data_IF_817521700302
#
_entry.id   IF_817521700302
#
_cell.length_a   1.000
_cell.length_b   1.000
_cell.length_c   1.000
_cell.angle_alpha   90.00
_cell.angle_beta   90.00
_cell.angle_gamma   90.00
#
_symmetry.space_group_name_H-M   'P 1'
#
loop_
_entity.id
_entity.type
_entity.pdbx_description
1 polymer ?
#
# COMPACT_ATOMS: atom_id res chain seq x y z
N UNK A 1 16.18 -29.44 31.22
CA UNK A 1 15.36 -29.42 29.50
C UNK A 1 16.66 -27.65 29.44
N UNK A 2 17.54 -28.18 28.23
CA UNK A 2 17.88 -27.47 27.81
C UNK A 2 17.60 -26.15 26.60
N UNK A 3 17.30 -25.04 27.01
CA UNK A 3 16.89 -24.00 26.27
C UNK A 3 17.99 -23.55 25.50
N UNK A 4 18.16 -23.92 24.15
CA UNK A 4 18.94 -23.16 23.29
C UNK A 4 18.74 -21.77 23.08
N UNK A 5 19.16 -20.99 23.11
CA UNK A 5 18.88 -19.47 22.71
C UNK A 5 18.61 -19.33 21.28
N UNK A 6 17.13 -18.71 21.03
CA UNK A 6 16.99 -18.48 19.59
C UNK A 6 17.95 -17.78 18.77
N UNK A 7 17.91 -18.11 17.79
CA UNK A 7 18.84 -17.04 16.74
C UNK A 7 18.57 -15.77 16.75
N UNK A 8 19.29 -15.16 16.47
CA UNK A 8 19.27 -13.34 16.30
C UNK A 8 18.25 -13.65 15.16
N UNK A 9 17.39 -12.46 15.26
CA UNK A 9 16.76 -11.53 14.22
C UNK A 9 16.99 -10.77 13.27
N UNK A 10 16.54 -11.41 12.19
CA UNK A 10 17.51 -10.45 10.90
C UNK A 10 17.33 -9.31 10.89
N UNK A 11 18.39 -8.66 10.73
CA UNK A 11 18.20 -7.22 10.52
C UNK A 11 16.80 -6.82 9.87
N UNK A 12 15.98 -6.14 11.45
CA UNK A 12 14.84 -5.37 10.42
C UNK A 12 15.06 -4.36 10.02
N UNK A 13 14.37 -5.12 8.11
CA UNK A 13 13.93 -4.15 6.90
C UNK A 13 13.18 -2.73 7.94
N UNK A 14 13.60 -1.83 8.15
CA UNK A 14 12.72 -0.47 8.78
C UNK A 14 12.80 0.45 7.97
N UNK A 15 11.49 1.12 7.45
CA UNK A 15 11.41 2.17 6.38
C UNK A 15 11.26 3.46 7.46
N UNK A 16 11.33 4.24 7.18
CA UNK A 16 11.27 5.83 7.56
C UNK A 16 9.46 6.27 7.49
N UNK A 17 9.36 6.13 6.16
CA UNK A 17 7.96 6.76 6.22
C UNK A 17 7.59 5.50 4.60
N UNK A 18 6.24 5.54 4.45
CA UNK A 18 5.20 4.98 3.33
C UNK A 18 4.36 6.51 3.23
N UNK A 19 4.37 6.56 1.88
CA UNK A 19 3.50 7.67 1.34
C UNK A 19 2.51 6.57 -0.02
N UNK A 20 1.08 6.88 0.64
CA UNK A 20 0.28 5.69 -0.15
C UNK A 20 -0.57 7.34 -0.98
N UNK A 21 -0.68 6.84 -2.53
CA UNK A 21 -1.36 7.99 -3.39
C UNK A 21 -0.68 9.07 -3.77
N UNK A 22 -1.76 9.99 -4.40
CA UNK A 22 -3.28 10.37 -4.59
C UNK A 22 -3.78 8.77 -5.42
N UNK A 23 -5.13 8.06 -4.90
CA UNK A 23 -5.84 6.90 -5.80
C UNK A 23 -6.25 7.91 -7.06
N UNK A 24 -6.26 7.04 -7.94
CA UNK A 24 -6.90 7.26 -9.20
C UNK A 24 -7.93 5.77 -9.71
N UNK A 25 -8.77 6.51 -9.41
CA UNK A 25 -9.93 5.96 -10.07
C UNK A 25 -10.96 5.38 -11.76
N UNK A 26 -11.16 4.58 -11.90
CA UNK A 26 -11.82 3.66 -12.89
C UNK A 26 -13.04 3.17 -12.38
N UNK A 27 -13.86 2.98 -13.01
CA UNK A 27 -14.96 1.90 -12.63
C UNK A 27 -14.41 0.43 -12.57
N UNK A 28 -13.44 0.57 -12.67
CA UNK A 28 -13.14 -1.09 -12.84
C UNK A 28 -11.84 -1.61 -11.97
N UNK A 29 -10.99 -0.03 -11.68
CA UNK A 29 -9.98 -0.46 -11.51
C UNK A 29 -9.33 0.86 -10.73
N UNK A 30 -8.67 0.90 -9.47
CA UNK A 30 -8.17 1.64 -8.53
C UNK A 30 -6.41 2.01 -9.00
N UNK A 31 -6.03 2.45 -9.21
CA UNK A 31 -4.20 3.26 -9.23
C UNK A 31 -3.73 3.71 -8.39
N UNK A 32 -2.74 3.47 -7.27
CA UNK A 32 -2.13 4.29 -6.12
C UNK A 32 -0.64 4.12 -6.12
N UNK A 33 0.46 5.43 -6.39
CA UNK A 33 2.06 5.07 -5.66
C UNK A 33 2.09 5.24 -4.77
N UNK A 34 2.91 4.11 -4.16
CA UNK A 34 3.57 3.80 -3.26
C UNK A 34 5.34 4.65 -3.25
N UNK A 35 5.22 5.02 -2.12
CA UNK A 35 6.94 5.76 -2.01
C UNK A 35 6.99 5.12 -1.12
N UNK A 36 8.32 4.50 -0.66
CA UNK A 36 8.76 4.15 0.06
C UNK A 36 10.32 5.59 0.53
N UNK A 37 10.30 5.48 1.21
CA UNK A 37 11.36 6.83 2.15
C UNK A 37 12.04 5.71 3.29
N UNK A 38 13.32 5.82 2.84
CA UNK A 38 14.34 5.17 3.49
C UNK A 38 16.03 5.51 3.31
N UNK A 39 16.10 6.14 4.41
CA UNK A 39 17.95 6.53 4.65
C UNK A 39 18.34 7.72 3.62
N UNK A 40 17.22 8.23 3.69
CA UNK A 40 17.07 9.67 2.74
C UNK A 40 16.99 9.17 1.28
N UNK A 41 16.54 8.14 0.81
CA UNK A 41 16.59 7.71 -0.31
C UNK A 41 14.89 7.48 -0.32
N UNK A 42 14.19 7.66 -1.56
CA UNK A 42 12.87 7.46 -2.15
C UNK A 42 12.93 6.46 -3.27
N UNK A 43 12.07 5.61 -3.00
CA UNK A 43 11.74 4.33 -4.11
C UNK A 43 9.95 4.01 -4.60
N UNK A 44 9.11 4.28 -5.98
CA UNK A 44 8.14 4.54 -6.28
C UNK A 44 7.61 3.31 -7.00
N UNK A 45 6.52 2.95 -6.91
CA UNK A 45 6.04 1.52 -7.41
C UNK A 45 4.61 2.28 -7.25
N UNK A 46 3.65 1.75 -8.63
CA UNK A 46 2.12 1.80 -8.51
C UNK A 46 1.39 0.30 -8.26
N UNK A 47 0.61 0.34 -6.85
CA UNK A 47 -0.48 -0.85 -6.61
C UNK A 47 -1.40 -0.22 -8.25
N UNK A 48 -1.71 -1.18 -8.70
CA UNK A 48 -2.71 -1.60 -9.53
C UNK A 48 -3.75 -2.76 -9.23
N UNK A 49 -5.06 -2.31 -8.74
CA UNK A 49 -6.03 -3.38 -8.70
C UNK A 49 -7.10 -2.98 -9.78
N UNK A 50 -7.65 -4.38 -10.04
CA UNK A 50 -8.59 -4.55 -11.00
C UNK A 50 -9.41 -5.73 -11.33
N UNK A 51 -11.09 -4.70 -11.13
CA UNK A 51 -12.06 -5.87 -10.40
C UNK A 51 -12.67 -5.97 -12.05
N UNK A 52 -13.50 -7.50 -11.80
CA UNK A 52 -13.91 -8.26 -13.10
C UNK A 52 -15.64 -7.19 -13.03
N UNK A 53 -15.92 -6.45 -12.16
CA UNK A 53 -17.20 -5.51 -12.20
C UNK A 53 -16.75 -4.28 -11.75
N UNK A 54 -17.82 -3.07 -12.55
CA UNK A 54 -17.60 -2.05 -12.39
C UNK A 54 -18.00 -1.39 -10.86
N UNK A 55 -17.37 -1.60 -10.04
CA UNK A 55 -17.53 -1.47 -8.66
C UNK A 55 -17.44 -0.19 -8.27
N UNK A 56 -17.00 0.83 -8.73
CA UNK A 56 -16.57 2.40 -8.50
C UNK A 56 -17.00 2.72 -9.26
N UNK A 57 -17.26 4.40 -9.22
CA UNK A 57 -18.26 5.52 -9.91
C UNK A 57 -17.52 6.80 -9.61
N UNK A 58 -16.40 6.92 -10.47
CA UNK A 58 -15.45 8.14 -10.50
C UNK A 58 -16.01 9.37 -10.41
N UNK A 59 -15.50 10.43 -9.29
CA UNK A 59 -16.47 11.71 -9.01
C UNK A 59 -17.60 11.60 -7.95
N UNK A 60 -17.97 10.20 -7.92
CA UNK A 60 -18.21 9.97 -6.08
C UNK A 60 -17.44 9.97 -5.33
N UNK A 61 -17.82 10.40 -4.31
CA UNK A 61 -16.98 10.87 -3.03
C UNK A 61 -16.74 9.45 -2.24
N UNK A 62 -17.89 8.76 -2.22
CA UNK A 62 -17.86 7.33 -1.70
C UNK A 62 -16.82 6.43 -2.18
N UNK A 63 -17.53 6.95 -3.45
CA UNK A 63 -16.07 5.46 -4.12
C UNK A 63 -14.81 6.10 -4.19
N UNK A 64 -14.39 7.30 -3.94
CA UNK A 64 -12.95 7.76 -3.72
C UNK A 64 -12.74 7.24 -2.23
N UNK A 65 -13.36 7.41 -0.92
CA UNK A 65 -13.22 7.41 0.42
C UNK A 65 -12.93 5.23 0.47
N UNK A 66 -13.81 4.95 -0.27
CA UNK A 66 -13.30 3.56 -0.30
C UNK A 66 -12.19 3.26 -0.98
N UNK A 67 -11.68 3.64 -2.00
CA UNK A 67 -10.49 2.78 -2.75
C UNK A 67 -9.34 3.76 -2.17
N UNK A 68 -9.11 4.94 -1.23
CA UNK A 68 -7.90 5.52 -0.29
C UNK A 68 -8.26 4.10 0.91
N UNK A 69 -9.07 4.05 1.36
CA UNK A 69 -9.04 3.11 2.06
C UNK A 69 -8.58 0.99 1.92
N UNK A 70 -8.78 0.99 0.59
CA UNK A 70 -8.12 -0.05 0.27
C UNK A 70 -7.04 -0.38 -0.16
N UNK A 71 -6.07 1.08 -0.84
CA UNK A 71 -4.89 1.47 -1.12
C UNK A 71 -4.59 1.64 0.03
N UNK A 72 -4.76 1.97 1.15
CA UNK A 72 -3.86 2.22 2.45
C UNK A 72 -4.39 0.96 3.16
N UNK A 73 -5.09 0.13 3.20
CA UNK A 73 -4.81 -1.51 3.46
C UNK A 73 -4.24 -2.18 3.24
N UNK A 74 -3.98 -2.37 1.94
CA UNK A 74 -2.84 -3.16 1.16
C UNK A 74 -1.28 -2.88 1.90
N UNK A 75 -1.12 -1.65 1.87
CA UNK A 75 0.35 -1.23 1.98
C UNK A 75 0.96 -1.74 3.56
N UNK A 76 0.16 -2.24 5.04
CA UNK A 76 -0.11 -2.76 6.17
C UNK A 76 -0.04 -4.02 6.33
#
# INVERSE_FOLDING_TARGET
MNSSPSPPLPELLVIDRLEVGPVKLERKRLTAPYTVYRNGEAHSTELIYSYEEAVFEPGEAGSQNLADMIAAQVAL
#
